data_IF_252690810481
#
_entry.id   IF_252690810481
#
_cell.length_a   1.000
_cell.length_b   1.000
_cell.length_c   1.000
_cell.angle_alpha   90.00
_cell.angle_beta   90.00
_cell.angle_gamma   90.00
#
_symmetry.space_group_name_H-M   'P 1'
#
loop_
_entity.id
_entity.type
_entity.pdbx_description
1 polymer ?
#
# COMPACT_ATOMS: atom_id res chain seq x y z
N UNK A 1 -9.08 14.92 -16.13
CA UNK A 1 -8.65 14.22 -15.36
C UNK A 1 -7.10 14.09 -14.85
N UNK A 2 -6.83 13.64 -13.52
CA UNK A 2 -5.70 14.20 -13.09
C UNK A 2 -4.37 13.39 -13.82
N UNK A 3 -3.41 13.71 -14.41
CA UNK A 3 -2.54 12.25 -15.09
C UNK A 3 -1.72 11.72 -13.32
N UNK A 4 -1.88 10.31 -13.49
CA UNK A 4 -1.53 9.69 -12.51
C UNK A 4 -0.23 8.88 -13.25
N UNK A 5 0.09 9.00 -11.80
CA UNK A 5 2.13 8.29 -12.55
C UNK A 5 2.19 7.59 -11.27
N UNK A 6 2.34 6.35 -11.24
CA UNK A 6 2.87 5.27 -10.59
C UNK A 6 4.52 5.35 -10.66
N UNK A 7 4.68 5.05 -9.17
CA UNK A 7 6.66 5.10 -8.89
C UNK A 7 7.09 3.82 -7.92
N UNK A 8 7.66 2.71 -8.20
CA UNK A 8 8.19 1.50 -7.88
C UNK A 8 9.59 1.49 -7.29
N UNK A 9 9.90 1.69 -6.52
CA UNK A 9 11.14 1.51 -5.71
C UNK A 9 11.29 -0.05 -6.66
N UNK A 10 11.79 -0.90 -7.18
CA UNK A 10 11.57 -1.90 -7.62
C UNK A 10 13.09 -2.80 -7.53
N UNK A 11 13.01 -4.14 -7.15
CA UNK A 11 13.93 -4.83 -6.77
C UNK A 11 13.88 -6.35 -6.84
N UNK A 12 12.60 -6.85 -6.52
CA UNK A 12 12.06 -8.38 -6.02
C UNK A 12 10.89 -8.85 -7.32
N UNK A 13 11.82 -9.69 -8.15
CA UNK A 13 10.80 -9.91 -9.83
C UNK A 13 9.17 -10.66 -9.20
N UNK A 14 9.52 -11.85 -7.61
CA UNK A 14 7.95 -12.29 -7.14
C UNK A 14 7.18 -11.43 -7.31
N UNK A 15 7.72 -10.12 -6.42
CA UNK A 15 6.85 -9.22 -6.48
C UNK A 15 6.07 -8.45 -7.25
N UNK A 16 7.00 -7.58 -7.79
CA UNK A 16 7.04 -6.69 -8.69
C UNK A 16 5.85 -7.48 -10.04
N UNK A 17 6.35 -8.55 -10.19
CA UNK A 17 5.38 -9.43 -11.39
C UNK A 17 3.70 -9.27 -10.95
N UNK A 18 3.41 -9.55 -9.79
CA UNK A 18 1.95 -9.72 -9.55
C UNK A 18 1.43 -7.90 -9.36
N UNK A 19 2.24 -7.13 -8.85
CA UNK A 19 1.69 -5.31 -8.80
C UNK A 19 1.64 -5.05 -10.22
N UNK A 20 2.91 -5.67 -11.49
CA UNK A 20 2.70 -5.15 -12.83
C UNK A 20 1.34 -5.21 -13.51
N UNK A 21 0.60 -6.45 -12.77
CA UNK A 21 -1.16 -6.85 -13.30
C UNK A 21 -1.74 -6.07 -13.04
N UNK A 22 -1.74 -5.32 -11.92
CA UNK A 22 -2.91 -4.28 -11.17
C UNK A 22 -2.35 -3.20 -12.62
N UNK A 23 -1.51 -2.54 -11.87
CA UNK A 23 -0.88 -0.75 -12.40
C UNK A 23 -0.80 -0.99 -14.08
N UNK A 24 -0.50 -2.32 -14.48
CA UNK A 24 -0.80 -2.19 -16.19
C UNK A 24 -2.16 -2.62 -16.79
N UNK A 25 -3.14 -3.22 -15.88
CA UNK A 25 -4.52 -3.09 -16.09
C UNK A 25 -5.51 -2.03 -16.02
N UNK A 26 -4.69 -0.74 -15.11
CA UNK A 26 -5.32 0.33 -14.92
C UNK A 26 -5.01 1.55 -15.77
N UNK A 27 -6.13 2.00 -16.76
CA UNK A 27 -5.92 2.53 -17.77
C UNK A 27 -5.94 4.05 -17.48
N UNK A 28 -6.09 4.48 -15.96
CA UNK A 28 -6.03 6.03 -15.40
C UNK A 28 -4.55 5.92 -15.10
N UNK A 29 -3.42 4.96 -15.55
CA UNK A 29 -1.81 5.11 -15.13
C UNK A 29 -1.63 5.42 -15.83
N UNK A 30 -1.08 6.82 -16.65
CA UNK A 30 -0.48 7.56 -17.04
C UNK A 30 0.71 6.92 -17.80
N UNK A 31 1.51 6.64 -16.30
CA UNK A 31 2.99 6.36 -16.75
C UNK A 31 3.46 5.24 -14.94
N UNK A 32 3.81 4.53 -15.77
CA UNK A 32 4.83 3.81 -14.48
C UNK A 32 6.18 3.85 -14.41
N UNK A 33 6.73 4.66 -13.34
CA UNK A 33 8.48 4.41 -13.20
C UNK A 33 9.03 3.93 -12.54
N UNK A 34 9.69 2.58 -12.91
CA UNK A 34 10.42 1.28 -12.23
C UNK A 34 11.32 2.16 -11.63
N UNK A 35 12.27 2.57 -10.41
CA UNK A 35 13.08 2.92 -10.20
C UNK A 35 13.98 1.64 -9.29
N UNK A 36 14.84 1.24 -11.05
CA UNK A 36 16.02 0.53 -10.41
C UNK A 36 16.75 0.32 -9.40
N UNK A 37 16.02 0.03 -8.21
CA UNK A 37 16.66 -0.78 -7.04
C UNK A 37 16.77 -2.26 -6.70
N UNK A 38 17.29 -2.77 -7.67
CA UNK A 38 17.67 -4.50 -7.94
C UNK A 38 19.05 -4.59 -7.57
N UNK A 39 19.05 -5.77 -6.17
CA UNK A 39 20.44 -6.25 -6.19
C UNK A 39 20.61 -7.39 -6.51
N UNK A 40 20.08 -7.88 -7.29
CA UNK A 40 20.05 -9.28 -8.14
C UNK A 40 20.22 -9.02 -9.67
N UNK A 41 20.92 -9.40 -10.14
CA UNK A 41 21.45 -9.62 -11.55
C UNK A 41 19.90 -10.02 -12.67
N UNK A 42 19.22 -11.04 -12.41
CA UNK A 42 18.39 -11.76 -12.66
C UNK A 42 16.68 -10.94 -12.64
N UNK A 43 16.73 -10.47 -11.42
CA UNK A 43 15.77 -9.35 -10.93
C UNK A 43 15.72 -8.14 -11.89
N UNK A 44 16.58 -7.82 -11.98
CA UNK A 44 17.56 -6.65 -12.92
C UNK A 44 16.79 -6.45 -14.10
N UNK A 45 17.08 -7.59 -14.89
CA UNK A 45 16.67 -8.34 -16.32
C UNK A 45 15.13 -8.10 -16.38
N UNK A 46 14.19 -8.39 -15.82
CA UNK A 46 13.27 -8.96 -15.41
C UNK A 46 12.64 -7.46 -15.35
N UNK A 47 13.02 -6.50 -14.60
CA UNK A 47 12.58 -5.30 -14.48
C UNK A 47 12.89 -4.39 -15.84
N UNK A 48 14.13 -4.69 -16.74
CA UNK A 48 14.02 -4.31 -17.82
C UNK A 48 13.32 -4.63 -19.05
N UNK A 49 12.82 -5.96 -18.63
CA UNK A 49 11.32 -6.70 -19.36
C UNK A 49 10.42 -6.05 -19.70
N UNK A 50 10.11 -5.35 -18.41
CA UNK A 50 8.52 -4.69 -18.53
C UNK A 50 9.09 -3.32 -18.90
N UNK A 51 10.19 -2.87 -19.30
CA UNK A 51 9.79 -1.57 -20.34
C UNK A 51 8.66 -1.24 -21.40
N UNK A 52 7.96 -0.38 -21.92
CA UNK A 52 7.43 0.13 -22.35
C UNK A 52 6.94 1.15 -22.74
N UNK A 53 6.03 1.71 -23.72
CA UNK A 53 5.30 2.99 -24.00
C UNK A 53 5.02 3.80 -22.90
N UNK A 54 4.51 2.65 -21.47
CA UNK A 54 3.42 3.22 -20.37
C UNK A 54 4.94 3.07 -19.13
N UNK A 55 5.85 2.30 -19.17
CA UNK A 55 6.95 1.54 -18.38
C UNK A 55 7.84 2.72 -18.57
N UNK A 56 8.69 2.91 -17.70
CA UNK A 56 10.13 3.78 -18.04
C UNK A 56 10.75 3.48 -16.46
N UNK A 57 11.88 2.83 -17.31
CA UNK A 57 12.78 2.43 -16.67
C UNK A 57 13.66 3.89 -15.95
N UNK A 58 13.99 3.90 -14.77
CA UNK A 58 14.65 5.33 -14.10
C UNK A 58 15.93 4.18 -13.22
N UNK A 59 16.92 4.98 -14.01
CA UNK A 59 18.58 4.42 -13.59
C UNK A 59 19.46 5.61 -12.38
N UNK A 60 19.60 5.65 -11.85
CA UNK A 60 20.47 6.69 -10.87
C UNK A 60 21.93 5.85 -10.31
N UNK A 61 22.38 6.30 -10.82
CA UNK A 61 24.33 6.04 -10.15
C UNK A 61 24.59 5.75 -9.33
N UNK A 62 25.21 4.87 -8.80
CA UNK A 62 24.98 4.17 -7.53
C UNK A 62 24.07 3.68 -6.53
N UNK A 63 22.57 3.45 -7.30
CA UNK A 63 21.15 2.14 -7.18
C UNK A 63 21.87 1.41 -6.75
N UNK A 64 21.85 0.54 -5.27
CA UNK A 64 22.83 -0.50 -5.19
C UNK A 64 21.43 -1.59 -4.78
N UNK A 65 20.11 -0.97 -4.35
CA UNK A 65 19.03 -1.86 -3.93
C UNK A 65 19.64 -1.69 -2.12
N UNK A 66 20.20 -0.44 -1.83
CA UNK A 66 19.79 -0.17 -0.32
C UNK A 66 18.55 0.86 -0.37
N UNK A 67 18.36 0.59 1.02
CA UNK A 67 17.05 1.22 1.16
C UNK A 67 17.60 3.30 1.28
N UNK A 68 18.96 3.63 1.71
CA UNK A 68 19.32 4.79 1.30
C UNK A 68 19.35 5.22 0.04
N UNK A 69 19.59 4.68 -0.81
CA UNK A 69 19.20 4.58 -2.53
C UNK A 69 17.83 5.58 -2.84
N UNK A 70 16.76 5.28 -2.18
CA UNK A 70 15.21 5.49 -2.62
C UNK A 70 14.98 6.77 -2.73
N UNK A 71 15.70 8.04 -1.66
CA UNK A 71 15.61 9.20 -1.27
C UNK A 71 15.75 9.55 -3.06
N UNK A 72 17.00 9.21 -3.47
CA UNK A 72 17.49 10.27 -4.86
C UNK A 72 16.33 9.93 -5.81
N UNK A 73 15.45 8.99 -5.69
CA UNK A 73 14.93 8.94 -7.14
C UNK A 73 13.39 9.79 -6.97
N UNK A 74 13.36 10.71 -5.56
CA UNK A 74 11.97 11.14 -5.66
C UNK A 74 12.58 12.79 -6.84
N UNK A 75 13.70 13.01 -6.84
CA UNK A 75 14.06 13.99 -7.62
C UNK A 75 13.82 13.39 -9.09
N UNK A 76 13.22 12.45 -9.55
CA UNK A 76 12.63 11.97 -10.87
C UNK A 76 11.43 12.27 -10.78
N UNK A 77 10.54 12.69 -10.13
CA UNK A 77 9.45 13.31 -9.71
C UNK A 77 9.20 14.55 -10.29
N UNK A 78 9.29 15.06 -11.75
CA UNK A 78 9.50 16.06 -12.07
C UNK A 78 8.09 17.08 -13.23
N UNK A 79 6.81 15.90 -13.33
CA UNK A 79 5.76 16.66 -13.89
C UNK A 79 4.89 17.17 -12.47
N UNK A 80 4.74 18.26 -12.92
CA UNK A 80 4.11 19.54 -11.72
C UNK A 80 2.47 18.37 -11.74
N UNK A 81 1.77 18.42 -12.46
CA UNK A 81 0.60 18.32 -13.39
C UNK A 81 0.54 17.02 -12.81
N UNK A 82 1.02 15.74 -12.44
CA UNK A 82 0.83 14.65 -12.24
C UNK A 82 0.52 14.48 -10.76
N UNK A 83 -0.09 13.23 -9.95
CA UNK A 83 -0.15 12.67 -9.58
C UNK A 83 0.19 11.89 -8.54
N UNK A 84 1.32 11.71 -7.98
CA UNK A 84 2.31 10.66 -8.45
C UNK A 84 1.93 9.51 -7.01
N UNK A 85 2.02 8.31 -7.40
CA UNK A 85 1.47 7.16 -6.25
C UNK A 85 2.71 6.13 -6.01
N UNK A 86 3.28 6.39 -4.91
CA UNK A 86 4.69 5.77 -4.74
C UNK A 86 4.16 4.00 -4.27
N UNK A 87 4.23 3.13 -4.76
CA UNK A 87 4.28 1.99 -4.57
C UNK A 87 5.68 0.89 -3.98
N UNK A 88 5.50 0.37 -2.96
CA UNK A 88 6.52 -0.80 -2.72
C UNK A 88 6.17 -1.76 -3.61
N UNK A 89 7.36 -2.61 -3.89
CA UNK A 89 7.27 -3.75 -4.88
C UNK A 89 6.28 -4.77 -4.98
N UNK A 90 6.17 -4.95 -3.26
CA UNK A 90 5.72 -6.02 -2.68
C UNK A 90 3.92 -5.50 -2.21
N UNK A 91 3.29 -4.09 -2.68
CA UNK A 91 2.18 -4.39 -2.87
C UNK A 91 1.55 -5.62 -3.45
N UNK A 92 0.81 -6.35 -2.96
CA UNK A 92 0.33 -7.97 -3.41
C UNK A 92 -1.51 -7.63 -3.72
N UNK A 93 -1.84 -5.93 -3.16
CA UNK A 93 -3.79 -6.21 -3.70
C UNK A 93 -3.48 -4.58 -4.05
N UNK A 94 -4.14 -4.54 -5.32
CA UNK A 94 -5.04 -3.05 -5.75
C UNK A 94 -6.42 -3.19 -6.24
N UNK A 95 -7.34 -2.38 -5.27
CA UNK A 95 -8.75 -2.24 -5.54
C UNK A 95 -8.95 -2.12 -7.46
N UNK A 96 -9.52 -2.66 -8.24
CA UNK A 96 -9.98 -1.89 -9.43
C UNK A 96 -10.41 -0.04 -9.38
N UNK A 97 -9.48 0.05 -10.15
CA UNK A 97 -9.54 1.39 -10.32
C UNK A 97 -9.47 2.42 -9.37
N UNK A 98 -8.17 1.94 -8.43
CA UNK A 98 -7.66 2.58 -7.50
C UNK A 98 -6.62 4.02 -7.50
N UNK A 99 -6.26 3.75 -8.34
CA UNK A 99 -5.34 5.04 -9.11
C UNK A 99 -6.31 6.54 -9.38
N UNK A 100 -7.10 6.24 -10.17
CA UNK A 100 -8.01 7.80 -10.62
C UNK A 100 -9.16 7.92 -9.16
N UNK A 101 -9.38 6.87 -8.41
CA UNK A 101 -10.13 6.98 -7.29
C UNK A 101 -9.31 8.23 -6.41
N UNK A 102 -7.91 7.31 -5.85
CA UNK A 102 -7.04 7.70 -4.48
C UNK A 102 -6.78 9.40 -5.28
N UNK A 103 -6.34 9.64 -6.67
CA UNK A 103 -5.31 10.63 -6.85
C UNK A 103 -7.18 12.23 -7.03
N UNK A 104 -8.56 11.34 -7.30
CA UNK A 104 -9.74 12.36 -6.79
C UNK A 104 -9.62 12.72 -5.59
N UNK A 105 -9.86 11.82 -4.59
CA UNK A 105 -10.13 11.65 -3.34
C UNK A 105 -8.83 12.41 -3.06
N UNK A 106 -7.77 12.24 -2.88
CA UNK A 106 -6.68 13.51 -2.16
C UNK A 106 -6.55 15.07 -2.99
N UNK A 107 -6.99 15.23 -4.04
CA UNK A 107 -7.77 16.49 -4.87
C UNK A 107 -8.67 17.03 -4.49
N UNK A 108 -9.55 16.28 -3.83
CA UNK A 108 -10.96 16.62 -2.99
C UNK A 108 -10.95 16.89 -1.86
N UNK A 109 -9.63 16.57 -1.14
CA UNK A 109 -9.53 16.72 0.45
C UNK A 109 -9.44 18.11 0.85
N UNK A 110 -10.16 18.26 1.85
CA UNK A 110 -9.81 19.56 2.71
C UNK A 110 -8.97 20.09 3.81
N UNK A 111 -8.70 18.72 3.92
CA UNK A 111 -7.06 18.78 5.17
C UNK A 111 -5.67 19.49 4.69
N UNK A 112 -5.81 20.05 3.81
CA UNK A 112 -4.55 20.74 2.84
C UNK A 112 -3.43 19.94 2.78
N UNK A 113 -3.63 17.98 2.74
CA UNK A 113 -2.13 17.39 3.34
C UNK A 113 -1.35 17.34 2.10
N UNK A 114 0.16 17.19 2.68
CA UNK A 114 1.15 17.44 1.88
C UNK A 114 1.53 16.19 1.27
N UNK A 115 1.08 15.12 1.82
CA UNK A 115 1.21 13.52 1.16
C UNK A 115 -0.18 12.73 1.97
N UNK A 116 -0.82 11.48 0.94
CA UNK A 116 -1.67 11.04 1.34
C UNK A 116 -1.08 9.38 1.42
N UNK A 117 -2.16 8.41 1.76
CA UNK A 117 -1.85 7.11 1.64
C UNK A 117 -3.68 6.47 2.31
N UNK A 118 -3.82 5.56 1.10
CA UNK A 118 -4.88 4.59 1.09
C UNK A 118 -4.80 3.50 2.92
N UNK A 119 -5.55 3.07 3.16
CA UNK A 119 -5.48 2.07 4.15
C UNK A 119 -4.40 0.80 3.81
N UNK A 120 -3.44 0.72 4.28
CA UNK A 120 -2.47 -0.59 3.86
C UNK A 120 -3.12 -1.54 4.73
N UNK A 121 -3.09 -2.93 4.91
CA UNK A 121 -3.22 -3.69 5.47
C UNK A 121 -1.77 -4.24 5.12
N UNK A 122 -1.32 -4.75 6.38
CA UNK A 122 -0.05 -4.91 6.81
C UNK A 122 1.02 -3.61 7.09
N UNK A 123 0.53 -2.49 7.51
CA UNK A 123 1.11 -1.20 7.81
C UNK A 123 0.71 -1.72 9.40
N UNK A 124 1.79 -1.21 10.08
CA UNK A 124 1.53 -1.02 11.65
C UNK A 124 0.65 0.18 12.25
N UNK A 125 0.54 1.48 11.47
CA UNK A 125 -0.19 2.25 11.74
C UNK A 125 -2.18 1.80 10.93
N UNK A 126 -1.77 1.50 10.38
CA UNK A 126 -3.20 1.11 9.66
C UNK A 126 -3.79 -0.51 10.14
N UNK A 127 -2.84 -1.05 10.82
CA UNK A 127 -3.09 -1.89 11.65
C UNK A 127 -3.80 -1.66 12.45
N UNK A 128 -2.96 -0.71 13.67
CA UNK A 128 -3.81 0.27 14.93
C UNK A 128 -5.22 0.99 14.79
N UNK A 129 -5.08 1.69 13.54
CA UNK A 129 -6.14 2.09 13.08
C UNK A 129 -7.48 1.28 12.84
N UNK A 130 -7.40 -0.39 12.28
CA UNK A 130 -8.46 -1.01 11.85
C UNK A 130 -8.71 -1.67 13.38
N UNK A 131 -7.82 -2.11 14.18
CA UNK A 131 -8.06 -2.28 15.48
C UNK A 131 -8.73 -0.95 16.31
N UNK A 132 -8.50 -0.01 16.12
CA UNK A 132 -9.12 1.02 17.09
C UNK A 132 -10.97 0.99 16.62
N UNK A 133 -11.02 0.67 15.14
CA UNK A 133 -12.00 1.07 15.18
C UNK A 133 -12.87 -0.53 15.17
N UNK A 134 -12.20 -0.99 15.33
CA UNK A 134 -12.94 -2.44 16.15
C UNK A 134 -12.82 -3.57 14.71
N UNK A 135 -12.37 -3.03 13.90
CA UNK A 135 -12.20 -3.76 11.90
C UNK A 135 -11.26 -5.16 12.15
N UNK A 136 -10.28 -5.33 13.07
CA UNK A 136 -9.54 -6.46 13.61
C UNK A 136 -9.36 -6.64 14.86
N UNK A 137 -9.36 -7.56 15.52
CA UNK A 137 -8.65 -8.21 16.83
C UNK A 137 -7.51 -8.51 16.74
N UNK A 138 -6.66 -8.18 17.88
CA UNK A 138 -5.41 -8.47 18.25
C UNK A 138 -5.78 -8.86 19.63
N UNK A 139 -4.89 -10.15 20.29
CA UNK A 139 -4.69 -10.81 21.43
C UNK A 139 -3.59 -9.94 22.51
N UNK A 140 -2.67 -9.45 21.62
CA UNK A 140 -1.72 -8.43 22.07
C UNK A 140 -2.37 -7.22 21.78
N UNK A 141 -1.54 -5.89 22.45
CA UNK A 141 -2.24 -4.60 21.93
C UNK A 141 -1.61 -3.86 20.96
N UNK A 142 -1.81 -3.65 19.69
CA UNK A 142 -1.21 -2.67 18.74
C UNK A 142 -0.48 -1.00 19.22
N UNK A 143 0.15 -0.76 19.27
CA UNK A 143 0.36 0.51 19.32
C UNK A 143 0.69 1.59 18.06
N UNK A 144 0.37 2.76 18.20
CA UNK A 144 0.06 3.96 16.97
C UNK A 144 1.65 4.50 16.77
N UNK A 145 2.53 3.40 16.51
CA UNK A 145 3.98 3.76 16.00
C UNK A 145 4.20 2.64 14.59
N UNK A 146 4.99 3.44 13.79
CA UNK A 146 5.68 2.83 12.64
C UNK A 146 6.24 1.50 13.17
N UNK A 147 7.05 1.67 14.16
CA UNK A 147 7.52 0.37 15.03
C UNK A 147 7.32 -0.20 15.36
N UNK A 148 6.06 -0.52 15.44
CA UNK A 148 5.15 -1.43 16.41
C UNK A 148 5.36 -3.02 16.47
N UNK A 149 5.80 -3.62 17.69
CA UNK A 149 6.79 -4.80 17.85
C UNK A 149 5.73 -5.96 17.56
N UNK A 150 4.64 -5.50 17.24
CA UNK A 150 3.64 -6.78 16.76
C UNK A 150 3.28 -6.28 15.53
N UNK A 151 2.66 -4.85 15.10
CA UNK A 151 2.07 -4.53 13.66
C UNK A 151 3.26 -4.50 13.03
N UNK A 152 4.50 -4.07 12.60
CA UNK A 152 5.41 -3.95 11.97
C UNK A 152 6.49 -5.11 12.09
N UNK A 153 6.93 -5.88 13.68
CA UNK A 153 7.88 -6.99 13.63
C UNK A 153 7.58 -7.95 13.86
N UNK A 154 6.03 -8.24 13.91
CA UNK A 154 5.42 -9.44 14.34
C UNK A 154 5.62 -10.33 12.94
N UNK A 155 6.00 -11.90 12.76
CA UNK A 155 5.58 -12.49 11.34
C UNK A 155 3.91 -13.47 11.62
N UNK A 156 3.93 -13.89 12.80
CA UNK A 156 2.71 -14.35 13.00
C UNK A 156 1.53 -13.16 13.27
N UNK A 157 1.56 -12.40 13.36
CA UNK A 157 0.65 -11.53 13.27
C UNK A 157 0.38 -10.84 12.06
N UNK A 158 1.15 -10.73 11.13
CA UNK A 158 1.02 -10.33 9.86
C UNK A 158 0.61 -11.18 8.97
N UNK A 159 0.78 -12.87 9.30
CA UNK A 159 -0.22 -14.17 8.66
C UNK A 159 -1.37 -14.01 9.36
N UNK A 160 -1.50 -13.76 10.21
CA UNK A 160 -3.26 -13.64 10.84
C UNK A 160 -4.12 -12.47 10.13
N UNK A 161 -3.35 -11.54 9.89
CA UNK A 161 -3.93 -10.26 9.63
C UNK A 161 -4.50 -10.84 8.13
N UNK A 162 -3.22 -11.13 7.61
CA UNK A 162 -3.65 -11.38 5.60
C UNK A 162 -4.49 -12.43 5.63
N UNK A 163 -4.70 -13.27 6.37
CA UNK A 163 -5.44 -14.37 5.72
C UNK A 163 -6.98 -13.98 5.98
N UNK A 164 -7.07 -13.07 7.21
CA UNK A 164 -8.62 -12.57 7.55
C UNK A 164 -8.80 -11.15 6.84
N UNK A 165 -7.47 -10.86 5.82
CA UNK A 165 -7.69 -10.14 4.39
C UNK A 165 -7.91 -10.84 3.62
N UNK A 166 -7.77 -11.84 3.01
CA UNK A 166 -8.22 -12.61 1.79
C UNK A 166 -9.35 -13.50 2.02
N UNK A 167 -9.90 -13.80 3.09
CA UNK A 167 -11.09 -14.82 3.41
C UNK A 167 -11.94 -13.48 3.26
N UNK A 168 -11.72 -12.07 3.60
CA UNK A 168 -12.75 -11.05 3.47
C UNK A 168 -12.87 -10.44 1.94
N UNK A 169 -11.72 -10.66 1.41
CA UNK A 169 -11.66 -9.89 -0.12
C UNK A 169 -12.21 -10.77 -0.89
N UNK A 170 -11.92 -12.12 -0.50
CA UNK A 170 -12.52 -13.29 -1.21
C UNK A 170 -14.20 -13.76 -1.20
N UNK A 171 -14.53 -13.27 -0.13
CA UNK A 171 -16.12 -12.82 0.06
C UNK A 171 -16.71 -11.21 -0.57
N UNK A 172 -15.91 -10.82 -1.19
CA UNK A 172 -16.27 -9.20 -1.92
C UNK A 172 -16.75 -8.31 -1.02
N UNK A 173 -16.07 -8.46 0.77
CA UNK A 173 -16.26 -7.59 1.88
C UNK A 173 -15.09 -6.95 2.52
N UNK A 174 -14.17 -6.06 1.25
CA UNK A 174 -13.40 -5.11 1.74
C UNK A 174 -13.55 -3.78 2.25
N UNK A 175 -14.89 -3.32 1.88
CA UNK A 175 -15.65 -2.59 3.01
C UNK A 175 -15.82 -2.63 4.85
N UNK A 176 -15.68 -3.86 4.71
CA UNK A 176 -15.57 -4.69 6.19
C UNK A 176 -14.07 -3.81 6.97
N UNK A 177 -13.18 -3.46 6.37
CA UNK A 177 -12.04 -2.85 6.67
C UNK A 177 -12.17 -1.07 6.46
N UNK A 178 -13.13 -0.61 5.51
CA UNK A 178 -13.26 0.79 5.79
C UNK A 178 -13.41 1.50 7.04
N UNK A 179 -12.14 2.45 7.27
CA UNK A 179 -12.49 3.33 8.78
C UNK A 179 -12.46 4.97 7.72
N UNK A 180 -12.74 5.88 9.03
CA UNK A 180 -12.96 7.35 8.67
C UNK A 180 -11.39 7.58 8.18
N UNK A 181 -11.24 8.42 7.43
CA UNK A 181 -10.19 9.21 7.03
C UNK A 181 -9.23 9.63 8.43
N UNK A 182 -8.46 9.14 8.39
CA UNK A 182 -7.26 9.94 9.79
C UNK A 182 -6.19 10.88 9.18
N UNK A 183 -5.87 12.26 9.58
CA UNK A 183 -5.09 12.87 9.78
C UNK A 183 -3.80 12.58 10.07
N UNK A 184 -2.75 12.89 9.78
CA UNK A 184 -1.36 12.41 10.69
C UNK A 184 -0.63 13.56 10.90
N UNK A 185 0.74 14.17 11.56
CA UNK A 185 1.32 14.95 12.24
C UNK A 185 2.49 14.44 12.77
N UNK A 186 3.75 14.71 12.53
CA UNK A 186 4.93 14.75 13.61
C UNK A 186 4.67 13.27 13.93
N UNK A 187 5.04 12.05 13.03
CA UNK A 187 5.33 11.07 13.27
C UNK A 187 5.66 10.35 12.21
N UNK A 188 6.29 9.32 12.53
CA UNK A 188 6.92 8.19 11.28
C UNK A 188 5.80 7.50 10.84
N UNK A 189 5.69 7.06 9.56
CA UNK A 189 4.92 6.41 8.71
C UNK A 189 5.55 5.30 7.93
N UNK A 190 5.12 4.16 7.34
CA UNK A 190 5.94 3.01 6.69
C UNK A 190 5.52 3.61 5.09
N UNK A 191 6.12 3.69 4.42
CA UNK A 191 5.55 4.12 2.88
C UNK A 191 5.69 3.01 1.98
N UNK A 192 4.36 2.22 2.61
CA UNK A 192 4.36 1.14 1.30
C UNK A 192 3.93 1.79 0.30
N UNK A 193 2.88 2.80 0.13
CA UNK A 193 1.98 3.53 -0.41
C UNK A 193 1.81 4.76 -0.40
N UNK A 194 2.31 5.36 -1.05
CA UNK A 194 2.16 7.03 -0.85
C UNK A 194 1.72 8.05 -2.07
N UNK A 195 0.66 8.83 -1.65
CA UNK A 195 0.29 9.75 -3.20
C UNK A 195 0.82 10.97 -2.38
N UNK A 196 1.49 11.62 -3.71
CA UNK A 196 2.11 13.20 -3.28
C UNK A 196 1.76 13.57 -4.99
N UNK A 197 1.22 15.13 -4.50
CA UNK A 197 1.26 16.17 -5.84
C UNK A 197 2.59 16.49 -6.70
N UNK A 198 2.67 16.49 -7.88
CA UNK A 198 4.01 16.85 -8.35
C UNK A 198 4.31 18.04 -8.23
N UNK A 199 3.42 19.19 -8.07
CA UNK A 199 3.66 20.34 -7.83
C UNK A 199 3.85 20.63 -6.46
N UNK A 200 3.92 19.72 -5.65
CA UNK A 200 3.97 20.18 -3.84
C UNK A 200 5.18 19.84 -4.05
N UNK A 201 6.09 18.22 -4.78
CA UNK A 201 7.39 18.01 -4.78
C UNK A 201 8.38 19.15 -5.58
N UNK A 202 7.84 19.41 -7.35
CA UNK A 202 8.37 20.42 -7.73
C UNK A 202 8.83 21.97 -6.89
N UNK A 203 7.67 22.09 -6.31
CA UNK A 203 7.77 23.29 -5.56
C UNK A 203 9.33 23.27 -4.44
N UNK A 204 9.27 22.44 -4.19
CA UNK A 204 9.96 21.96 -2.18
C UNK A 204 11.01 21.58 -2.83
N UNK A 205 11.64 21.32 -4.34
CA UNK A 205 12.78 20.53 -4.97
C UNK A 205 13.38 19.39 -3.86
N UNK A 206 14.73 19.75 -3.66
CA UNK A 206 15.22 18.77 -2.72
C UNK A 206 14.71 18.74 -1.26
N UNK A 207 13.75 19.91 -0.51
CA UNK A 207 13.09 19.95 0.90
C UNK A 207 12.55 19.02 0.68
N UNK A 208 11.71 18.09 -0.47
CA UNK A 208 10.90 17.58 -0.64
C UNK A 208 11.29 15.90 0.02
N UNK A 209 12.26 15.41 -0.22
CA UNK A 209 13.42 14.27 0.72
C UNK A 209 14.29 14.62 -0.08
N UNK A 210 15.18 15.18 0.86
CA UNK A 210 16.51 15.22 0.50
C UNK A 210 17.49 14.00 1.02
N UNK A 211 18.86 14.20 0.70
CA UNK A 211 19.72 13.06 0.50
C UNK A 211 20.07 12.98 2.30
N UNK A 212 20.69 11.54 2.42
CA UNK A 212 20.86 10.91 3.57
C UNK A 212 19.66 10.69 4.51
N UNK A 213 18.59 11.17 4.38
CA UNK A 213 17.37 11.26 5.45
C UNK A 213 16.55 9.75 5.15
N UNK A 214 16.55 9.30 6.50
CA UNK A 214 14.74 7.95 6.33
C UNK A 214 14.41 8.83 5.56
N UNK A 215 13.31 8.49 4.53
CA UNK A 215 12.47 9.21 3.50
C UNK A 215 11.22 8.65 4.21
N UNK A 216 10.80 7.50 4.82
CA UNK A 216 9.73 7.53 5.45
C UNK A 216 9.67 8.94 6.84
N UNK A 217 10.75 8.39 7.42
CA UNK A 217 10.39 9.68 9.05
C UNK A 217 10.13 11.23 8.14
N UNK A 218 10.82 11.30 7.00
CA UNK A 218 11.25 12.92 6.38
C UNK A 218 9.83 12.99 5.93
N UNK A 219 9.25 12.16 4.88
CA UNK A 219 8.06 12.33 4.39
C UNK A 219 6.97 12.56 5.24
N UNK A 220 6.96 11.52 6.11
CA UNK A 220 5.61 11.41 7.09
C UNK A 220 5.71 12.26 8.20
N UNK A 221 6.49 12.86 9.06
CA UNK A 221 7.30 13.61 9.94
C UNK A 221 7.56 14.97 9.96
N UNK A 222 8.96 14.93 9.09
CA UNK A 222 8.94 16.40 8.95
C UNK A 222 8.36 17.53 7.93
N UNK A 223 8.03 16.64 6.76
CA UNK A 223 7.52 17.31 5.49
C UNK A 223 6.13 18.00 6.09
N UNK A 224 5.90 17.56 6.86
CA UNK A 224 4.20 18.00 7.19
C UNK A 224 4.84 19.34 8.13
N UNK A 225 5.71 18.90 8.96
CA UNK A 225 6.06 20.32 10.01
C UNK A 225 6.71 21.73 9.34
N UNK A 226 7.37 21.21 8.17
CA UNK A 226 8.28 22.16 7.13
C UNK A 226 6.90 22.77 5.98
N UNK A 227 5.83 22.32 6.08
CA UNK A 227 4.85 23.15 4.97
C UNK A 227 3.34 23.04 5.68
N UNK A 228 3.61 23.20 7.36
CA UNK A 228 2.19 22.99 8.16
C UNK A 228 1.03 22.62 7.53
N UNK A 229 1.33 21.40 6.62
CA UNK A 229 0.12 20.48 6.11
C UNK A 229 0.35 19.33 6.19
N UNK A 230 -0.79 18.75 6.92
CA UNK A 230 -0.35 16.88 7.75
C UNK A 230 -0.21 16.28 6.63
N UNK A 231 -0.16 14.80 6.83
CA UNK A 231 -0.51 14.03 6.10
C UNK A 231 -2.00 13.35 5.89
N UNK A 232 -2.18 12.73 5.12
CA UNK A 232 -3.60 11.83 4.97
C UNK A 232 -4.21 10.51 4.94
N UNK A 233 -4.35 9.64 5.42
CA UNK A 233 -4.70 8.64 5.68
C UNK A 233 -6.24 8.11 4.69
N UNK A 234 -6.80 7.80 3.73
CA UNK A 234 -7.84 7.52 3.37
C UNK A 234 -8.32 6.73 3.43
N UNK A 235 -9.45 6.58 4.32
CA UNK A 235 -10.17 5.31 5.30
C UNK A 235 -10.57 4.33 4.50
N UNK A 236 -11.11 4.73 3.12
CA UNK A 236 -11.65 3.46 2.70
C UNK A 236 -11.22 3.23 0.68
N UNK A 237 -10.29 3.70 1.27
CA UNK A 237 -9.56 2.80 0.15
C UNK A 237 -7.95 2.06 0.86
N UNK A 238 -8.63 0.58 -0.02
CA UNK A 238 -7.54 -0.33 1.09
C UNK A 238 -6.67 -1.22 -0.12
N UNK A 239 -5.38 -1.29 0.53
CA UNK A 239 -4.59 -2.06 -0.70
C UNK A 239 -3.73 -3.07 0.49
N UNK A 240 -3.23 -3.97 -0.07
CA UNK A 240 -1.74 -5.03 0.83
C UNK A 240 -0.47 -4.84 0.47
N UNK A 241 0.20 -4.81 1.26
CA UNK A 241 1.51 -4.94 1.53
C UNK A 241 1.81 -5.82 2.22
N UNK A 242 3.16 -6.86 1.21
CA UNK A 242 2.99 -8.48 1.81
C UNK A 242 3.61 -8.51 3.13
N UNK A 243 4.88 -7.70 3.42
CA UNK A 243 5.71 -8.16 4.63
C UNK A 243 6.86 -7.22 4.85
N UNK A 244 7.33 -6.85 5.66
CA UNK A 244 8.29 -6.17 6.15
C UNK A 244 9.59 -6.90 6.02
N UNK A 245 10.61 -6.51 6.42
CA UNK A 245 12.07 -7.26 6.29
C UNK A 245 11.97 -8.09 7.25
N UNK A 246 11.51 -7.50 8.75
CA UNK A 246 11.27 -8.21 9.97
C UNK A 246 10.20 -9.41 9.62
N UNK A 247 9.36 -9.40 9.10
CA UNK A 247 8.27 -10.63 9.06
C UNK A 247 8.93 -11.63 7.27
N UNK A 248 9.28 -10.96 6.91
CA UNK A 248 9.51 -11.47 5.41
C UNK A 248 10.00 -12.94 4.87
N UNK A 249 10.37 -13.63 6.09
CA UNK A 249 11.53 -14.57 6.11
C UNK A 249 10.40 -15.72 6.32
N UNK A 250 9.37 -15.51 7.00
CA UNK A 250 8.34 -16.05 7.79
C UNK A 250 7.11 -16.26 6.50
N UNK A 251 6.81 -15.21 6.55
CA UNK A 251 5.90 -14.90 5.37
C UNK A 251 6.14 -15.34 4.28
N UNK A 252 6.92 -15.54 3.32
CA UNK A 252 7.72 -16.47 2.26
C UNK A 252 7.62 -18.08 2.52
N UNK A 253 7.34 -18.54 3.53
CA UNK A 253 7.17 -19.75 3.97
C UNK A 253 5.87 -20.44 4.12
N UNK A 254 4.83 -19.64 3.62
CA UNK A 254 3.43 -19.37 3.91
C UNK A 254 2.85 -19.35 2.28
N UNK A 255 1.77 -19.93 2.05
CA UNK A 255 1.11 -20.11 1.01
C UNK A 255 -0.30 -18.45 0.47
N UNK A 256 0.28 -17.63 1.34
CA UNK A 256 0.20 -15.97 1.54
C UNK A 256 0.06 -15.16 0.00
N UNK A 257 1.42 -15.31 -0.13
CA UNK A 257 1.34 -14.58 -1.68
C UNK A 257 0.71 -15.47 -2.55
N UNK A 258 1.09 -17.05 -2.94
CA UNK A 258 0.35 -17.12 -3.57
C UNK A 258 -1.07 -17.43 -4.23
N UNK A 259 -2.32 -17.50 -2.63
CA UNK A 259 -3.16 -16.75 -2.58
C UNK A 259 -3.69 -15.52 -3.40
N UNK A 260 -2.71 -14.54 -3.22
CA UNK A 260 -2.76 -13.00 -3.99
C UNK A 260 -2.57 -13.53 -5.33
N UNK A 261 -2.06 -14.60 -5.84
CA UNK A 261 -1.85 -14.67 -7.41
C UNK A 261 -2.89 -15.27 -8.39
N UNK A 262 -3.44 -16.16 -6.77
CA UNK A 262 -4.74 -16.99 -7.53
C UNK A 262 -6.22 -15.77 -7.52
N UNK A 263 -6.17 -14.98 -6.56
CA UNK A 263 -7.12 -13.93 -6.38
C UNK A 263 -7.00 -13.17 -7.71
N UNK A 264 -5.87 -12.63 -7.91
CA UNK A 264 -5.72 -11.62 -8.95
C UNK A 264 -5.97 -12.50 -10.53
N UNK A 265 -5.79 -13.58 -10.34
CA UNK A 265 -5.90 -14.34 -11.45
C UNK A 265 -7.81 -14.97 -11.88
N UNK A 266 -8.26 -14.80 -10.83
CA UNK A 266 -9.76 -14.93 -10.58
C UNK A 266 -10.40 -13.55 -11.36
N UNK A 267 -9.70 -12.04 -11.09
CA UNK A 267 -10.20 -11.23 -11.67
C UNK A 267 -10.18 -11.08 -13.08
N UNK A 268 -9.05 -11.70 -13.05
CA UNK A 268 -8.99 -11.81 -14.83
C UNK A 268 -9.53 -12.47 -15.57
N UNK A 269 -10.56 -13.15 -14.74
CA UNK A 269 -11.82 -14.18 -15.60
C UNK A 269 -13.15 -13.55 -15.64
N UNK A 270 -13.69 -13.41 -16.37
CA UNK A 270 -15.23 -13.19 -15.97
C UNK A 270 -15.45 -14.39 -15.05
N UNK A 271 -16.10 -13.68 -13.58
CA UNK A 271 -16.80 -15.11 -12.97
C UNK A 271 -18.11 -15.53 -13.96
N UNK A 272 -18.19 -16.99 -13.41
CA UNK A 272 -19.38 -17.11 -13.79
C UNK A 272 -20.43 -16.86 -12.98
N UNK A 273 -21.75 -16.65 -13.72
CA UNK A 273 -22.71 -16.00 -12.82
C UNK A 273 -22.33 -16.44 -11.28
N UNK A 274 -22.91 -16.03 -10.72
CA UNK A 274 -22.90 -16.40 -8.97
C UNK A 274 -24.46 -17.51 -8.65
N UNK A 275 -24.23 -18.60 -8.35
CA UNK A 275 -25.44 -20.16 -8.14
C UNK A 275 -26.00 -19.25 -7.09
N UNK A 276 -27.39 -18.57 -7.23
CA UNK A 276 -27.80 -18.03 -6.03
C UNK A 276 -27.63 -18.89 -4.58
N UNK A 277 -27.20 -17.82 -4.22
CA UNK A 277 -27.30 -17.92 -2.61
C UNK A 277 -28.08 -18.89 -1.49
N UNK A 278 -27.71 -19.85 -1.08
CA UNK A 278 -28.37 -20.77 -0.22
C UNK A 278 -28.57 -20.07 1.41
N UNK A 279 -29.99 -20.05 1.97
CA UNK A 279 -30.20 -19.34 2.63
C UNK A 279 -29.97 -19.72 4.39
N UNK A 280 -29.61 -19.56 5.28
CA UNK A 280 -29.93 -19.81 6.61
C UNK A 280 -28.54 -19.89 7.72
N UNK A 281 -27.43 -19.44 8.06
CA UNK A 281 -27.36 -19.53 9.05
C UNK A 281 -27.36 -18.60 10.11
N UNK A 282 -28.79 -18.91 11.04
CA UNK A 282 -28.66 -18.15 11.94
C UNK A 282 -28.19 -18.48 13.23
N UNK A 283 -27.76 -17.49 13.88
CA UNK A 283 -27.70 -17.83 15.65
C UNK A 283 -28.74 -17.00 16.21
N UNK A 284 -29.35 -18.28 17.28
CA UNK A 284 -28.93 -17.98 18.40
C UNK A 284 -30.55 -19.39 19.00
N UNK A 285 -29.87 -19.65 20.18
CA UNK A 285 -30.12 -19.81 21.03
C UNK A 285 -29.85 -19.47 22.67
N UNK A 286 -30.62 -18.93 23.58
CA UNK A 286 -30.22 -18.58 24.74
C UNK A 286 -30.63 -19.72 25.12
N UNK A 287 -30.45 -20.07 26.45
CA UNK A 287 -31.13 -21.17 27.87
C UNK A 287 -32.22 -21.16 28.50
N UNK A 288 -32.71 -21.72 28.49
CA UNK A 288 -33.95 -21.28 29.39
C UNK A 288 -33.91 -21.24 30.82
N UNK A 289 -34.94 -20.53 31.20
CA UNK A 289 -34.99 -20.34 32.74
C UNK A 289 -35.61 -22.08 33.08
N UNK A 290 -35.13 -22.41 34.52
CA UNK A 290 -35.82 -23.90 34.80
C UNK A 290 -36.86 -22.86 36.06
N UNK A 291 -37.95 -23.79 36.75
CA UNK A 291 -38.75 -23.51 37.17
C UNK A 291 -39.18 -23.91 38.93
N UNK A 292 -39.49 -22.76 39.24
CA UNK A 292 -40.28 -23.28 40.88
C UNK A 292 -39.45 -22.56 42.07
#
# INVERSE_FOLDING_TARGET
MMKVIAVTPAGRRRYLHLLAKYILSDDTVAEWHLWDNCRDPADRTYLQSLAGPRVKIVSLPNSNGDNRSINKFYRTMTDPDAFYVKLDDDICYLPQGFFGRFAAKAAASQTNAIWFSPMVINNAICSWLLSFHGKISSSIPLSCQAACTIGWKNPEFAVHLHRAFLTRLEANRIKDFHVPDATMTMGRFSINCLGVFGRDRNALGDAFCPLDVDDEEHISAFLPMLTKRPGQIIGDEVVAHFSYYTQEREMLDTDILERYYQFESMQIRPSPPLASADPAFLPNSAPELFPA
#
